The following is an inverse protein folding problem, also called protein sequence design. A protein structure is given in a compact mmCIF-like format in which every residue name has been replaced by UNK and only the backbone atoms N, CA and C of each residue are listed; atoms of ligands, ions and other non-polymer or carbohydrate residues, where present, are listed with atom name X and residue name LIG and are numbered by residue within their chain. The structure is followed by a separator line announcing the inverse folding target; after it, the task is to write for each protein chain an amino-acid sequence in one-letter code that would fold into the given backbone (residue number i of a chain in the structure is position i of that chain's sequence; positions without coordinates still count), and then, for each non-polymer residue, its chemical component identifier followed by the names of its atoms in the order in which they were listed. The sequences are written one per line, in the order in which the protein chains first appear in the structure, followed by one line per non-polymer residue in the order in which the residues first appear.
data_IF_135927054167
#
_entry.id   IF_135927054167
#
_cell.length_a   1.000
_cell.length_b   1.000
_cell.length_c   1.000
_cell.angle_alpha   90.00
_cell.angle_beta   90.00
_cell.angle_gamma   90.00
#
_symmetry.space_group_name_H-M   'P 1'
#
loop_
_entity.id
_entity.type
_entity.pdbx_description
1 polymer ?
#
# COMPACT_ATOMS: atom_id res chain seq x y z
N UNK A 1 -26.28 -7.07 -11.21
CA UNK A 1 -26.28 -8.82 -11.25
C UNK A 1 -25.02 -9.00 -10.38
N UNK A 2 -24.81 -9.17 -9.09
CA UNK A 2 -24.16 -9.90 -8.62
C UNK A 2 -23.77 -10.62 -8.37
N UNK A 3 -22.46 -11.35 -9.22
CA UNK A 3 -22.09 -12.32 -9.14
C UNK A 3 -21.91 -13.17 -8.25
N UNK A 4 -22.53 -13.83 -7.51
CA UNK A 4 -22.08 -15.05 -6.40
C UNK A 4 -20.97 -15.64 -6.38
N UNK A 5 -19.87 -14.78 -5.78
CA UNK A 5 -18.25 -15.41 -6.17
C UNK A 5 -18.14 -15.52 -4.51
N UNK A 6 -17.76 -16.72 -4.37
CA UNK A 6 -17.57 -17.43 -2.89
C UNK A 6 -16.26 -16.81 -2.56
N UNK A 7 -16.37 -16.15 -1.80
CA UNK A 7 -14.82 -15.75 -1.32
C UNK A 7 -13.80 -16.75 -0.30
N UNK A 8 -14.46 -17.63 -0.12
CA UNK A 8 -13.50 -18.65 0.17
C UNK A 8 -12.94 -19.05 -0.23
N UNK A 9 -13.04 -19.38 -1.71
CA UNK A 9 -12.64 -19.75 -3.12
C UNK A 9 -11.39 -19.09 -3.52
N UNK A 10 -11.36 -18.17 -3.49
CA UNK A 10 -10.81 -16.63 -4.06
C UNK A 10 -9.66 -16.86 -3.06
N UNK A 11 -8.38 -16.91 -3.79
CA UNK A 11 -7.22 -16.72 -2.91
C UNK A 11 -6.72 -18.01 -2.55
N UNK A 12 -7.65 -18.99 -2.95
CA UNK A 12 -7.08 -20.72 -3.44
C UNK A 12 -5.86 -20.36 -4.31
N UNK A 13 -4.51 -20.97 -4.55
CA UNK A 13 -3.92 -21.18 -5.65
C UNK A 13 -3.12 -22.18 -5.16
N UNK A 14 -2.75 -22.88 -6.55
CA UNK A 14 -1.35 -23.97 -6.43
C UNK A 14 0.05 -23.19 -6.49
N UNK A 15 0.91 -23.63 -5.83
CA UNK A 15 0.66 -25.39 -5.09
C UNK A 15 0.09 -25.34 -4.06
N UNK A 16 0.05 -24.77 -2.96
CA UNK A 16 -0.69 -24.55 -1.42
C UNK A 16 -1.74 -25.01 -1.03
N UNK A 17 -3.32 -24.46 -2.48
CA UNK A 17 -4.62 -25.13 -1.77
C UNK A 17 -4.93 -23.74 -0.84
N UNK A 18 -5.57 -24.26 -0.08
CA UNK A 18 -6.39 -23.79 1.14
C UNK A 18 -4.63 -23.90 2.24
N UNK A 19 -4.33 -22.56 2.49
CA UNK A 19 -3.19 -22.55 3.57
C UNK A 19 -3.60 -21.66 4.65
N UNK A 20 -3.97 -22.47 5.70
CA UNK A 20 -4.26 -22.05 7.11
C UNK A 20 -3.46 -22.95 8.37
N UNK A 21 -2.58 -22.29 8.22
CA UNK A 21 -1.19 -23.13 9.37
C UNK A 21 -1.93 -22.77 10.35
N UNK A 22 -2.62 -21.90 11.09
CA UNK A 22 -2.60 -20.86 12.20
C UNK A 22 -4.44 -21.69 12.50
N UNK A 23 -5.18 -22.04 11.38
CA UNK A 23 -6.55 -22.76 11.89
C UNK A 23 -7.98 -21.32 12.38
N UNK A 24 -7.49 -20.62 11.98
CA UNK A 24 -8.68 -19.28 12.06
C UNK A 24 -10.14 -19.18 10.98
N UNK A 25 -9.62 -20.51 9.94
CA UNK A 25 -10.68 -20.55 9.00
C UNK A 25 -12.07 -21.14 9.91
N UNK A 26 -11.82 -21.81 10.51
CA UNK A 26 -12.34 -22.67 12.01
C UNK A 26 -12.91 -22.30 12.82
N UNK A 27 -11.83 -21.37 13.68
CA UNK A 27 -11.70 -21.16 14.97
C UNK A 27 -12.38 -19.94 14.99
N UNK A 28 -12.58 -18.85 13.65
CA UNK A 28 -13.45 -18.15 13.75
C UNK A 28 -13.41 -17.52 12.44
N UNK A 29 -14.79 -18.07 12.42
CA UNK A 29 -15.42 -17.99 10.46
C UNK A 29 -15.60 -16.72 10.51
N UNK A 30 -16.34 -15.78 11.58
CA UNK A 30 -17.11 -14.68 11.35
C UNK A 30 -16.03 -13.63 11.34
N UNK A 31 -14.44 -13.42 11.57
CA UNK A 31 -13.66 -12.35 11.37
C UNK A 31 -12.91 -12.60 9.67
N UNK A 32 -13.71 -14.09 9.07
CA UNK A 32 -12.84 -14.16 7.75
C UNK A 32 -13.00 -13.26 6.45
N UNK A 33 -14.13 -12.68 6.61
CA UNK A 33 -14.61 -11.57 5.61
C UNK A 33 -13.77 -10.44 5.76
N UNK A 34 -13.38 -9.72 6.88
CA UNK A 34 -12.88 -8.87 7.96
C UNK A 34 -11.63 -8.84 7.45
N UNK A 35 -11.00 -10.03 7.47
CA UNK A 35 -9.23 -11.02 7.27
C UNK A 35 -9.24 -10.73 5.59
N UNK A 36 -10.76 -11.05 4.77
CA UNK A 36 -9.89 -11.18 3.42
C UNK A 36 -10.41 -9.37 2.53
N UNK A 37 -11.03 -8.68 3.20
CA UNK A 37 -11.01 -7.27 3.22
C UNK A 37 -9.83 -6.60 3.23
N UNK A 38 -9.20 -6.80 4.49
CA UNK A 38 -7.73 -6.30 5.36
C UNK A 38 -6.50 -7.08 4.67
N UNK A 39 -6.50 -7.74 4.15
CA UNK A 39 -5.69 -8.64 3.19
C UNK A 39 -5.62 -8.06 1.35
N UNK A 40 -6.92 -7.82 1.08
CA UNK A 40 -6.90 -6.82 -0.29
C UNK A 40 -6.74 -5.52 -0.07
N UNK A 41 -6.73 -5.53 0.89
CA UNK A 41 -6.55 -3.61 1.32
C UNK A 41 -4.83 -4.21 1.34
N UNK A 42 -4.30 -4.46 1.95
CA UNK A 42 -2.43 -4.50 2.17
C UNK A 42 -1.84 -4.52 0.62
N UNK A 43 -2.94 -5.84 0.37
CA UNK A 43 -2.17 -5.98 -1.35
C UNK A 43 -2.17 -4.67 -2.07
N UNK A 44 -3.06 -4.02 -2.15
CA UNK A 44 -3.24 -2.87 -3.26
C UNK A 44 -2.60 -1.83 -2.89
N UNK A 45 -2.31 -1.62 -1.56
CA UNK A 45 -0.92 -0.25 -1.23
C UNK A 45 0.26 -0.88 -1.17
N UNK A 46 0.21 -2.51 -1.03
CA UNK A 46 1.92 -2.95 -1.63
C UNK A 46 2.37 -2.84 -3.38
N UNK A 47 0.66 -3.23 -4.13
CA UNK A 47 1.36 -3.20 -5.16
C UNK A 47 1.59 -1.36 -5.80
N UNK A 48 0.84 -0.28 -5.10
CA UNK A 48 1.49 0.69 -5.60
C UNK A 48 2.72 1.03 -5.25
N UNK A 49 2.93 0.56 -3.86
CA UNK A 49 4.50 1.09 -3.10
C UNK A 49 5.58 0.33 -3.94
N UNK A 50 5.60 -0.88 -4.21
CA UNK A 50 6.30 -1.44 -5.26
C UNK A 50 6.53 -1.03 -6.80
N UNK A 51 5.76 -0.34 -7.52
CA UNK A 51 5.70 0.50 -8.40
C UNK A 51 6.33 1.93 -8.41
N UNK A 52 5.70 2.31 -6.70
CA UNK A 52 6.88 3.38 -6.33
C UNK A 52 8.51 3.81 -6.27
N UNK A 53 8.84 2.49 -5.11
CA UNK A 53 10.26 1.62 -4.88
C UNK A 53 11.03 2.01 -6.51
N UNK A 54 10.47 1.06 -7.57
CA UNK A 54 11.17 0.93 -8.91
C UNK A 54 11.46 2.57 -9.43
N UNK A 55 9.87 3.15 -9.58
CA UNK A 55 10.15 4.57 -10.43
C UNK A 55 10.62 5.17 -9.33
N UNK A 56 11.04 5.43 -8.17
CA UNK A 56 12.26 6.50 -7.75
C UNK A 56 13.30 5.63 -7.79
N UNK A 57 13.86 4.79 -7.50
CA UNK A 57 15.32 4.33 -7.78
C UNK A 57 16.06 4.02 -9.21
N UNK A 58 14.83 4.50 -9.82
CA UNK A 58 15.27 4.30 -11.84
C UNK A 58 15.46 6.29 -11.70
N UNK A 59 15.20 7.09 -10.74
CA UNK A 59 15.52 8.69 -10.47
C UNK A 59 14.65 9.17 -11.68
N UNK A 60 13.32 8.83 -11.67
CA UNK A 60 12.42 9.15 -12.72
C UNK A 60 11.36 9.73 -11.84
N UNK A 61 11.75 11.35 -11.65
CA UNK A 61 11.57 12.40 -10.87
C UNK A 61 10.61 13.77 -11.29
N UNK A 62 9.62 13.94 -10.75
CA UNK A 62 9.30 15.41 -11.53
C UNK A 62 10.58 16.70 -11.57
N UNK A 63 10.50 17.71 -12.51
CA UNK A 63 11.14 18.70 -12.44
C UNK A 63 10.53 19.64 -11.87
N UNK A 64 11.11 20.12 -10.85
CA UNK A 64 10.79 20.75 -9.65
C UNK A 64 10.78 20.99 -8.57
N UNK A 65 10.45 22.12 -7.91
CA UNK A 65 10.33 22.07 -6.42
C UNK A 65 9.31 21.60 -5.61
N UNK A 66 9.50 20.46 -4.55
CA UNK A 66 8.44 20.47 -3.49
C UNK A 66 7.87 21.35 -2.81
N UNK A 67 9.15 21.99 -2.44
CA UNK A 67 8.94 23.39 -1.36
C UNK A 67 9.95 24.25 -1.26
N UNK A 68 8.85 25.32 -2.38
CA UNK A 68 9.56 26.45 -2.89
C UNK A 68 9.70 27.46 -0.96
N UNK A 69 9.47 27.36 -0.28
CA UNK A 69 9.94 27.91 0.86
C UNK A 69 10.87 27.05 1.84
N UNK A 70 11.74 26.54 1.68
CA UNK A 70 12.74 25.12 1.67
C UNK A 70 13.63 24.63 0.96
N UNK A 71 13.31 25.53 -0.40
CA UNK A 71 14.20 25.17 -1.72
C UNK A 71 14.15 23.90 -2.18
N UNK A 72 13.93 23.16 -1.45
CA UNK A 72 14.28 21.74 -1.61
C UNK A 72 13.59 21.11 -3.17
N UNK A 73 14.35 20.45 -4.23
CA UNK A 73 13.41 19.58 -5.30
C UNK A 73 13.15 18.31 -5.12
N UNK A 74 12.72 18.18 -5.91
CA UNK A 74 12.33 16.29 -6.15
C UNK A 74 13.33 16.09 -5.71
N UNK A 75 14.07 16.28 -6.65
CA UNK A 75 15.77 15.68 -7.19
C UNK A 75 16.97 15.23 -6.02
N UNK A 76 16.38 16.44 -4.46
CA UNK A 76 17.12 16.06 -3.81
C UNK A 76 16.50 15.17 -2.72
N UNK A 77 15.05 14.64 -2.91
CA UNK A 77 15.12 13.52 -1.71
C UNK A 77 15.51 12.14 -2.08
N UNK A 78 16.05 11.36 -0.81
CA UNK A 78 16.67 10.31 -1.27
C UNK A 78 15.94 9.22 -1.72
N UNK A 79 16.10 8.30 -2.38
CA UNK A 79 15.12 7.01 -2.75
C UNK A 79 15.15 6.07 -1.59
N UNK A 80 14.38 5.88 -1.14
CA UNK A 80 13.92 4.47 -0.24
C UNK A 80 13.24 5.46 0.59
N UNK A 81 13.27 4.40 2.07
CA UNK A 81 12.54 4.26 3.41
C UNK A 81 13.00 6.47 3.84
N UNK A 82 14.31 6.32 4.01
CA UNK A 82 14.70 8.06 4.14
C UNK A 82 13.95 9.20 2.86
N UNK A 83 13.23 8.73 2.29
CA UNK A 83 12.71 9.84 1.54
C UNK A 83 11.74 10.65 1.74
N UNK A 84 10.83 9.91 2.75
CA UNK A 84 9.74 10.51 3.70
C UNK A 84 9.95 11.20 4.78
N UNK A 85 11.13 10.95 5.55
CA UNK A 85 11.65 11.46 6.47
C UNK A 85 12.37 13.17 6.08
N UNK A 86 12.37 13.02 4.87
CA UNK A 86 13.39 14.08 4.09
C UNK A 86 11.81 15.36 3.69
N UNK A 87 10.74 14.72 3.38
CA UNK A 87 9.44 15.77 3.75
C UNK A 87 9.08 16.59 4.10
N UNK A 88 8.89 17.73 4.31
CA UNK A 88 8.50 18.50 5.24
C UNK A 88 7.39 18.06 5.77
N UNK A 89 7.31 18.48 7.34
CA UNK A 89 5.99 17.76 8.02
C UNK A 89 4.63 18.61 7.95
N UNK A 90 4.73 19.77 7.36
CA UNK A 90 3.89 20.34 6.20
C UNK A 90 3.20 19.33 5.16
N UNK A 91 3.93 18.73 4.33
CA UNK A 91 3.76 18.19 3.26
C UNK A 91 2.98 16.35 4.11
N UNK A 92 3.78 16.16 4.66
CA UNK A 92 3.72 14.83 5.51
C UNK A 92 1.92 15.12 5.77
N UNK A 93 1.73 15.91 6.84
CA UNK A 93 0.11 16.41 7.52
C UNK A 93 -0.62 16.43 6.29
N UNK A 94 -0.36 17.30 5.10
CA UNK A 94 -0.95 16.70 3.87
C UNK A 94 -1.35 15.42 3.66
N UNK A 95 -0.31 14.77 3.20
CA UNK A 95 -0.63 13.67 2.57
C UNK A 95 -1.40 12.58 3.54
N UNK A 96 -1.16 12.60 4.67
CA UNK A 96 -1.37 11.68 5.98
C UNK A 96 -3.21 12.45 5.80
N UNK A 97 -3.13 13.44 5.70
CA UNK A 97 -5.13 14.20 5.77
C UNK A 97 -6.08 13.66 4.91
N UNK A 98 -4.57 13.62 3.38
CA UNK A 98 -5.48 13.15 2.28
C UNK A 98 -5.84 11.63 2.32
N UNK A 99 -5.16 10.61 2.79
CA UNK A 99 -5.19 9.08 2.91
C UNK A 99 -6.02 9.04 3.79
N UNK A 100 -6.31 9.63 5.11
CA UNK A 100 -7.54 9.69 5.97
C UNK A 100 -8.92 10.00 5.56
N UNK A 101 -8.78 10.53 4.43
CA UNK A 101 -10.37 11.30 3.91
C UNK A 101 -10.99 10.57 2.60
N UNK A 102 -9.98 9.69 1.90
CA UNK A 102 -10.39 9.13 1.17
C UNK A 102 -10.69 7.24 1.84
#
# INVERSE_FOLDING_TARGET
TSLAVNELELGVTEPLGVFDPLGWLDTQPESFERRRAVERKHGRIAMAAVVGTIVHNNHIVYDGYISPSNNLKFSDIPTGIDGIFTVPTAGLAQTIAFIGFI
#
